data_IF_408217216165
#
_entry.id   IF_408217216165
#
_cell.length_a   1.000
_cell.length_b   1.000
_cell.length_c   1.000
_cell.angle_alpha   90.00
_cell.angle_beta   90.00
_cell.angle_gamma   90.00
#
_symmetry.space_group_name_H-M   'P 1'
#
loop_
_entity.id
_entity.type
_entity.pdbx_description
1 polymer ?
#
# COMPACT_ATOMS: atom_id res chain seq x y z
N UNK A 1 8.47 18.50 8.35
CA UNK A 1 7.51 18.12 9.14
C UNK A 1 6.58 17.02 8.45
N UNK A 2 5.78 16.44 9.01
CA UNK A 2 4.65 15.25 8.59
C UNK A 2 3.80 15.71 7.88
N UNK A 3 3.46 15.70 6.51
CA UNK A 3 2.22 16.30 6.12
C UNK A 3 0.48 15.70 6.66
N UNK A 4 0.57 14.30 6.17
CA UNK A 4 -0.49 14.22 7.43
C UNK A 4 0.27 13.63 8.70
N UNK A 5 -0.79 14.33 9.76
CA UNK A 5 -0.31 13.79 11.56
C UNK A 5 -0.99 12.73 11.82
N UNK A 6 -1.85 12.30 11.15
CA UNK A 6 -2.90 11.23 11.91
C UNK A 6 -2.49 9.89 11.29
N UNK A 7 -1.96 9.50 10.05
CA UNK A 7 -1.31 8.61 9.16
C UNK A 7 -0.25 8.31 10.42
N UNK A 8 0.51 8.94 11.25
CA UNK A 8 1.26 8.87 12.16
C UNK A 8 0.52 7.44 13.26
N UNK A 9 -0.39 7.84 13.87
CA UNK A 9 -1.02 6.85 14.76
C UNK A 9 -2.08 5.72 14.17
N UNK A 10 -2.27 5.36 12.60
CA UNK A 10 -3.10 4.42 12.35
C UNK A 10 -1.62 3.41 12.42
N UNK A 11 -2.15 1.63 12.46
CA UNK A 11 -1.19 0.64 12.02
C UNK A 11 -0.65 0.50 10.72
N UNK A 12 0.28 -0.19 10.58
CA UNK A 12 1.07 -0.17 9.25
C UNK A 12 0.14 -1.30 8.55
N UNK A 13 -0.85 -1.78 9.07
CA UNK A 13 -2.01 -2.91 8.47
C UNK A 13 -2.29 -1.66 7.23
N UNK A 14 -2.48 -0.63 7.86
CA UNK A 14 -4.11 0.70 7.59
C UNK A 14 -2.86 1.90 6.98
N UNK A 15 -1.62 1.47 6.22
CA UNK A 15 -1.34 2.70 5.97
C UNK A 15 -0.73 3.82 6.55
N UNK A 16 -0.61 3.53 7.91
CA UNK A 16 0.07 3.51 9.35
C UNK A 16 0.89 3.66 9.41
N UNK A 17 2.10 4.20 10.38
CA UNK A 17 3.57 4.35 11.20
C UNK A 17 3.52 3.86 12.40
N UNK A 18 2.11 3.05 12.96
CA UNK A 18 2.28 3.04 14.35
C UNK A 18 3.04 3.70 15.36
N UNK A 19 2.68 4.99 15.31
CA UNK A 19 3.32 5.44 16.35
C UNK A 19 2.54 6.19 17.77
N UNK A 20 2.75 6.05 18.92
CA UNK A 20 1.92 6.39 19.67
C UNK A 20 1.65 7.97 20.16
N UNK A 21 0.69 8.34 19.68
CA UNK A 21 -0.55 9.56 20.46
C UNK A 21 0.06 9.61 21.92
N UNK A 22 1.15 10.51 22.28
CA UNK A 22 1.22 10.58 23.80
C UNK A 22 -0.52 10.90 24.50
N UNK A 23 -0.87 11.79 23.55
CA UNK A 23 -2.68 12.50 23.91
C UNK A 23 -3.74 11.30 23.90
N UNK A 24 -3.82 9.97 23.03
CA UNK A 24 -4.59 8.82 22.97
C UNK A 24 -4.19 8.05 24.07
N UNK A 25 -2.65 8.20 24.68
CA UNK A 25 -2.15 7.10 25.16
C UNK A 25 -2.38 7.35 26.63
N UNK A 26 -2.57 8.67 26.83
CA UNK A 26 -2.68 9.06 28.47
C UNK A 26 -4.17 8.83 28.76
N UNK A 27 -5.24 9.33 27.57
CA UNK A 27 -6.09 9.11 28.05
C UNK A 27 -6.66 7.50 28.09
N UNK A 28 -5.90 6.41 27.62
CA UNK A 28 -6.34 4.78 27.65
C UNK A 28 -5.18 4.74 28.77
N UNK A 29 -4.51 5.68 29.56
CA UNK A 29 -3.64 5.20 30.80
C UNK A 29 -4.47 5.88 32.11
N UNK A 30 -5.59 6.72 31.86
CA UNK A 30 -6.33 7.30 33.04
C UNK A 30 -7.32 6.25 32.99
N UNK A 31 -8.29 5.77 32.17
CA UNK A 31 -9.02 5.18 31.92
C UNK A 31 -9.13 3.94 32.43
N UNK A 32 -7.92 3.06 32.23
CA UNK A 32 -7.67 1.73 32.87
C UNK A 32 -6.95 2.12 33.96
N UNK A 33 -6.58 3.04 34.50
CA UNK A 33 -6.26 3.05 35.81
C UNK A 33 -7.62 3.44 36.55
N UNK A 34 -8.31 4.07 36.50
CA UNK A 34 -9.89 4.30 36.93
C UNK A 34 -10.72 3.04 37.12
N UNK A 35 -10.61 2.26 36.08
CA UNK A 35 -11.05 1.01 35.84
C UNK A 35 -10.79 -0.53 37.01
N UNK A 36 -9.36 -0.18 37.02
CA UNK A 36 -8.28 -1.08 37.89
C UNK A 36 -9.14 -0.59 39.41
N UNK A 37 -9.15 0.88 40.07
CA UNK A 37 -9.29 1.69 41.35
C UNK A 37 -10.56 0.85 41.30
N UNK A 38 -11.90 1.01 40.49
CA UNK A 38 -13.14 0.58 40.55
C UNK A 38 -13.56 -0.64 40.76
N UNK A 39 -12.50 -1.37 39.91
CA UNK A 39 -12.95 -3.24 39.98
C UNK A 39 -11.96 -3.86 41.47
N UNK A 40 -11.20 -3.19 42.03
CA UNK A 40 -10.65 -3.46 43.04
C UNK A 40 -11.03 -2.40 44.42
N UNK A 41 -12.22 -1.69 44.60
CA UNK A 41 -12.46 -1.12 45.66
C UNK A 41 -13.11 -1.92 46.73
N UNK A 42 -13.14 -3.33 46.29
CA UNK A 42 -14.06 -4.09 47.52
C UNK A 42 -12.88 -4.74 48.25
N UNK A 43 -12.15 -5.35 47.81
CA UNK A 43 -10.77 -5.80 47.85
C UNK A 43 -9.66 -4.86 49.12
N UNK A 44 -9.98 -3.97 48.71
CA UNK A 44 -8.92 -2.95 48.91
C UNK A 44 -9.29 -1.56 49.52
N UNK A 45 -9.13 -1.51 51.00
CA UNK A 45 -9.61 -0.23 51.92
C UNK A 45 -9.01 0.58 50.98
N UNK A 46 -7.56 1.04 50.91
CA UNK A 46 -6.96 2.16 50.52
C UNK A 46 -7.38 2.34 49.17
N UNK A 47 -7.68 1.97 48.05
CA UNK A 47 -8.13 2.16 46.84
C UNK A 47 -9.34 2.54 46.51
N UNK A 48 -10.38 2.41 47.84
CA UNK A 48 -11.37 2.66 47.88
C UNK A 48 -11.33 4.10 48.73
N UNK A 49 -10.62 4.25 49.22
CA UNK A 49 -10.24 5.47 50.02
C UNK A 49 -9.81 6.64 48.95
N UNK A 50 -8.92 6.41 48.19
CA UNK A 50 -8.14 6.90 47.07
C UNK A 50 -9.85 7.55 46.04
N UNK A 51 -10.27 6.25 45.25
CA UNK A 51 -11.54 6.89 44.61
C UNK A 51 -12.41 7.66 45.26
N UNK A 52 -12.62 7.41 46.42
CA UNK A 52 -13.47 8.77 47.15
C UNK A 52 -12.78 9.85 47.26
N UNK A 53 -11.60 10.14 47.35
CA UNK A 53 -11.25 11.56 47.17
C UNK A 53 -11.16 11.96 46.03
N UNK A 54 -10.80 11.28 44.98
CA UNK A 54 -10.24 11.56 43.71
C UNK A 54 -12.20 12.01 43.10
N UNK A 55 -13.26 11.11 43.38
CA UNK A 55 -14.09 11.65 43.09
C UNK A 55 -15.10 12.95 43.75
N UNK A 56 -14.67 13.26 45.01
CA UNK A 56 -14.72 14.12 45.81
C UNK A 56 -14.45 15.40 45.77
N UNK A 57 -13.01 15.69 45.12
CA UNK A 57 -12.66 16.19 44.58
C UNK A 57 -12.50 17.11 43.00
N UNK A 58 -13.34 16.08 42.65
CA UNK A 58 -14.18 15.91 40.75
C UNK A 58 -12.34 16.10 39.95
N UNK A 59 -11.74 15.48 40.45
CA UNK A 59 -10.31 15.45 39.50
C UNK A 59 -11.07 14.80 38.14
N UNK A 60 -9.99 15.57 37.37
CA UNK A 60 -9.44 14.29 36.09
C UNK A 60 -9.63 13.15 35.64
N UNK A 61 -9.10 12.60 36.83
CA UNK A 61 -9.01 11.37 36.67
C UNK A 61 -10.88 10.97 37.31
N UNK A 62 -11.16 11.34 37.95
CA UNK A 62 -12.29 11.01 38.21
C UNK A 62 -13.72 11.28 37.29
N UNK A 63 -13.38 12.43 36.24
CA UNK A 63 -14.09 13.18 35.58
C UNK A 63 -13.90 12.33 33.99
N UNK A 64 -12.95 11.31 34.03
CA UNK A 64 -12.25 10.89 32.41
C UNK A 64 -13.46 10.23 32.02
N UNK A 65 -14.21 9.66 32.15
CA UNK A 65 -15.10 8.95 31.47
C UNK A 65 -15.99 9.57 30.94
N UNK A 66 -16.74 10.85 31.69
CA UNK A 66 -18.03 11.77 31.27
C UNK A 66 -16.64 12.97 30.14
N UNK A 67 -15.75 13.02 30.13
CA UNK A 67 -14.85 14.02 29.11
C UNK A 67 -14.68 12.60 28.04
N UNK A 68 -14.70 11.50 28.15
CA UNK A 68 -14.43 10.74 27.17
C UNK A 68 -15.50 10.66 26.26
N UNK A 69 -16.65 10.41 26.57
CA UNK A 69 -18.14 10.49 25.96
C UNK A 69 -18.38 11.58 25.28
N UNK A 70 -18.03 12.99 25.86
CA UNK A 70 -18.53 14.08 25.41
C UNK A 70 -17.54 14.31 24.07
N UNK A 71 -15.86 13.93 24.48
CA UNK A 71 -14.82 14.12 23.20
C UNK A 71 -15.15 13.38 22.25
N UNK A 72 -15.97 12.03 22.07
CA UNK A 72 -15.64 11.63 21.15
C UNK A 72 -16.88 10.27 20.94
N UNK A 73 -18.45 11.73 21.44
CA UNK A 73 -19.43 11.03 21.29
C UNK A 73 -20.24 9.41 21.56
N UNK A 74 -19.38 9.20 22.36
CA UNK A 74 -19.66 7.90 22.96
C UNK A 74 -21.41 7.66 23.83
N UNK A 75 -21.92 7.05 23.17
CA UNK A 75 -23.54 6.46 23.82
C UNK A 75 -23.21 5.78 24.88
N UNK A 76 -22.60 4.48 24.68
CA UNK A 76 -22.30 3.63 25.67
C UNK A 76 -21.12 3.97 26.60
N UNK A 77 -21.28 2.62 27.51
CA UNK A 77 -20.27 3.28 28.49
C UNK A 77 -18.50 3.10 27.55
N UNK A 78 -17.89 3.65 28.42
CA UNK A 78 -16.46 4.13 27.80
C UNK A 78 -16.00 2.82 28.64
N UNK A 79 -15.57 1.64 27.46
CA UNK A 79 -14.84 1.00 27.45
C UNK A 79 -13.46 1.20 26.55
N UNK A 80 -12.27 0.21 27.14
CA UNK A 80 -11.09 0.12 26.13
C UNK A 80 -11.52 0.27 25.01
N UNK A 81 -12.00 -0.45 24.25
CA UNK A 81 -12.44 -1.13 23.46
C UNK A 81 -13.09 -0.16 22.36
N UNK A 82 -14.36 0.68 22.96
CA UNK A 82 -14.98 1.21 22.13
C UNK A 82 -14.29 3.14 22.40
N UNK A 83 -13.37 2.96 23.04
CA UNK A 83 -12.09 4.13 23.03
C UNK A 83 -11.55 4.20 21.83
N UNK A 84 -10.73 2.93 21.81
CA UNK A 84 -9.74 2.73 20.26
C UNK A 84 -10.63 3.24 19.37
N UNK A 85 -11.61 2.34 19.18
CA UNK A 85 -12.52 2.36 18.05
C UNK A 85 -13.12 3.84 17.40
N UNK A 86 -13.49 4.85 18.49
CA UNK A 86 -13.81 5.96 18.46
C UNK A 86 -12.76 7.13 18.05
N UNK A 87 -11.61 6.44 18.64
CA UNK A 87 -9.92 7.24 18.55
C UNK A 87 -9.63 7.27 17.07
N UNK A 88 -10.01 5.54 16.39
CA UNK A 88 -9.51 5.33 14.98
C UNK A 88 -10.44 6.11 14.02
N UNK A 89 -11.82 6.34 14.34
CA UNK A 89 -13.05 6.65 13.58
C UNK A 89 -12.59 8.05 13.70
N UNK A 90 -12.14 8.85 14.39
CA UNK A 90 -11.60 10.36 15.12
C UNK A 90 -10.14 10.63 13.78
N UNK A 91 -9.42 9.56 13.88
CA UNK A 91 -7.99 9.77 12.85
C UNK A 91 -8.77 9.47 11.52
N UNK A 92 -9.49 9.32 11.11
CA UNK A 92 -10.22 8.64 9.42
C UNK A 92 -10.93 9.87 9.13
N UNK A 93 -11.63 10.50 9.97
CA UNK A 93 -12.38 11.57 9.48
C UNK A 93 -11.60 12.58 9.27
N UNK A 94 -10.66 13.12 9.79
CA UNK A 94 -9.64 13.43 9.94
C UNK A 94 -8.75 13.80 8.36
N UNK A 95 -8.72 12.57 8.17
CA UNK A 95 -7.97 11.83 7.23
C UNK A 95 -8.48 13.11 5.63
N UNK A 96 -10.34 12.33 6.21
CA UNK A 96 -11.02 12.44 5.08
C UNK A 96 -11.33 13.73 4.43
N UNK A 97 -11.32 14.50 5.93
CA UNK A 97 -11.91 16.49 5.13
C UNK A 97 -10.39 16.35 4.89
N UNK A 98 -9.17 16.27 4.21
CA UNK A 98 -8.29 16.64 3.57
C UNK A 98 -8.14 15.73 2.08
N UNK A 99 -8.23 16.92 1.35
CA UNK A 99 -8.74 16.52 -0.34
C UNK A 99 -7.57 15.56 -1.09
N UNK A 100 -6.38 15.95 -0.53
CA UNK A 100 -5.11 15.08 -1.12
C UNK A 100 -5.01 13.48 -0.09
N UNK A 101 -5.10 13.65 0.74
CA UNK A 101 -5.10 12.50 1.66
C UNK A 101 -5.98 11.11 1.79
N UNK A 102 -7.59 11.83 1.24
CA UNK A 102 -8.47 11.68 1.27
C UNK A 102 -8.61 10.67 0.15
N UNK A 103 -7.76 10.77 -0.82
CA UNK A 103 -7.62 9.84 -1.75
C UNK A 103 -7.26 8.80 -2.05
N UNK A 104 -5.80 8.63 -1.01
CA UNK A 104 -5.19 7.21 -0.77
C UNK A 104 -6.01 6.46 0.04
N UNK A 105 -6.71 7.05 1.02
CA UNK A 105 -7.74 6.48 1.90
C UNK A 105 -9.16 6.36 1.38
N UNK A 106 -9.92 6.68 0.24
CA UNK A 106 -10.65 5.98 -0.31
C UNK A 106 -10.80 4.74 -1.00
N UNK A 107 -9.50 4.10 -1.00
CA UNK A 107 -9.07 3.03 -1.65
C UNK A 107 -9.79 1.86 -0.61
N UNK A 108 -9.69 2.48 1.02
CA UNK A 108 -10.61 1.51 1.79
C UNK A 108 -11.87 1.40 1.50
N UNK A 109 -12.32 2.39 0.73
CA UNK A 109 -14.14 1.94 0.30
C UNK A 109 -14.05 1.03 -0.74
N UNK A 110 -12.99 0.51 -1.27
CA UNK A 110 -12.96 -0.57 -2.34
C UNK A 110 -12.81 -1.68 -1.96
N UNK A 111 -13.94 -2.92 -2.16
CA UNK A 111 -13.66 -4.21 -1.08
C UNK A 111 -12.49 -4.79 -1.94
N UNK A 112 -12.45 -4.53 -3.38
CA UNK A 112 -11.09 -5.35 -4.16
C UNK A 112 -9.99 -5.06 -3.87
N UNK A 113 -9.62 -3.68 -3.12
CA UNK A 113 -8.44 -2.99 -2.69
C UNK A 113 -7.29 -4.00 -1.72
N UNK A 114 -6.37 -4.32 -2.11
CA UNK A 114 -5.68 -5.03 -0.75
C UNK A 114 -4.99 -3.79 0.40
N UNK A 115 -5.29 -3.14 1.33
CA UNK A 115 -4.82 -2.08 1.70
C UNK A 115 -3.42 -2.67 2.99
N UNK A 116 -3.53 -3.52 3.51
CA UNK A 116 -2.96 -4.72 3.66
C UNK A 116 -1.19 -4.73 3.24
N UNK A 117 -1.53 -5.38 2.02
CA UNK A 117 -0.56 -5.34 1.13
C UNK A 117 0.03 -4.33 0.16
N UNK A 118 -0.54 -3.28 0.07
CA UNK A 118 -0.33 -1.73 -0.03
C UNK A 118 0.79 -1.12 0.96
N UNK A 119 0.30 -1.55 1.79
CA UNK A 119 1.60 -1.65 3.20
C UNK A 119 1.96 -2.27 3.52
N UNK A 120 2.39 -2.89 2.89
CA UNK A 120 3.31 -4.33 3.11
C UNK A 120 4.70 -3.89 3.37
N UNK A 121 5.39 -3.03 2.55
CA UNK A 121 6.87 -2.73 2.40
C UNK A 121 6.72 -1.87 4.35
N UNK A 122 5.82 -0.99 4.68
CA UNK A 122 5.98 -0.40 5.70
C UNK A 122 6.41 -1.82 7.19
N UNK A 123 5.67 -3.06 7.19
CA UNK A 123 6.17 -3.93 8.10
C UNK A 123 7.20 -4.75 7.19
N UNK A 124 7.44 -4.75 6.12
CA UNK A 124 8.72 -5.89 6.02
C UNK A 124 9.70 -5.46 4.94
N UNK A 125 9.86 -3.90 4.58
CA UNK A 125 10.56 -3.21 4.31
C UNK A 125 11.62 -3.00 5.12
N UNK A 126 12.53 -3.43 4.65
CA UNK A 126 14.30 -2.67 5.20
C UNK A 126 14.39 -1.13 5.00
N UNK A 127 14.05 -0.54 5.75
CA UNK A 127 13.62 1.11 5.22
C UNK A 127 14.25 1.53 6.33
N UNK A 128 15.04 2.51 6.33
CA UNK A 128 15.34 3.70 7.30
C UNK A 128 14.80 4.45 7.53
N UNK A 129 14.48 5.38 8.78
CA UNK A 129 12.75 5.91 9.41
C UNK A 129 12.28 7.14 8.31
N UNK A 130 13.96 7.68 7.73
CA UNK A 130 13.88 9.05 7.46
C UNK A 130 13.43 8.58 5.73
N UNK A 131 13.95 7.33 5.00
CA UNK A 131 13.29 7.17 3.86
C UNK A 131 11.70 6.87 3.77
N UNK A 132 11.61 6.17 5.41
CA UNK A 132 9.99 5.66 4.97
C UNK A 132 9.07 6.73 5.55
N UNK A 133 9.68 7.76 5.72
CA UNK A 133 8.74 9.10 6.40
C UNK A 133 8.84 10.03 4.96
N UNK A 134 9.81 9.88 4.02
CA UNK A 134 9.47 10.61 2.56
C UNK A 134 8.53 9.52 1.50
N UNK A 135 8.67 8.28 1.65
CA UNK A 135 7.99 7.31 0.99
C UNK A 135 6.45 7.21 1.52
N UNK A 136 5.99 7.47 3.07
CA UNK A 136 5.04 7.80 3.44
C UNK A 136 4.02 9.14 2.53
N UNK A 137 4.98 10.06 2.35
CA UNK A 137 4.85 11.77 2.30
C UNK A 137 4.45 11.57 0.62
N UNK A 138 5.12 10.97 0.02
CA UNK A 138 4.85 10.57 -1.67
C UNK A 138 3.29 9.92 -2.04
N UNK A 139 3.35 8.84 -1.18
CA UNK A 139 2.28 8.23 -0.93
C UNK A 139 1.25 9.00 -0.43
N UNK A 140 1.22 9.47 -0.01
CA UNK A 140 -0.12 10.69 0.63
C UNK A 140 -0.26 11.81 -0.44
N UNK A 141 0.35 11.86 -1.85
CA UNK A 141 0.34 12.40 -2.73
C UNK A 141 0.68 14.09 -2.61
N UNK A 142 1.64 14.27 -1.56
CA UNK A 142 2.27 15.81 -1.07
C UNK A 142 3.35 16.13 -2.25
N UNK A 143 3.40 15.57 -3.02
CA UNK A 143 4.04 16.25 -4.11
C UNK A 143 4.98 17.51 -4.29
N UNK A 144 3.62 18.20 -4.29
CA UNK A 144 3.62 20.10 -4.54
C UNK A 144 3.46 20.50 -3.43
N UNK A 145 4.23 19.88 -2.05
CA UNK A 145 4.30 20.85 -0.99
C UNK A 145 2.80 22.00 -0.35
N UNK A 146 1.69 21.88 -1.02
CA UNK A 146 0.69 22.82 -0.98
C UNK A 146 0.29 23.55 -1.85
N UNK A 147 1.34 24.20 -3.03
CA UNK A 147 1.24 25.12 -3.65
C UNK A 147 0.21 24.53 -4.88
N UNK A 148 -1.14 24.82 -4.31
CA UNK A 148 -2.26 25.14 -5.20
C UNK A 148 -1.64 26.57 -6.21
N UNK A 149 -1.78 25.23 -8.13
CA UNK A 149 -1.36 26.28 -8.76
C UNK A 149 -2.16 25.28 -10.11
N UNK A 150 -1.55 26.13 -11.57
CA UNK A 150 -1.69 25.82 -13.07
C UNK A 150 -0.40 24.71 -12.65
N UNK A 151 -1.19 23.81 -13.86
CA UNK A 151 0.56 23.15 -14.46
C UNK A 151 1.29 23.87 -14.90
N UNK A 152 2.25 23.76 -14.67
CA UNK A 152 3.43 25.33 -15.35
C UNK A 152 3.76 24.44 -16.93
N UNK A 153 3.61 23.62 -17.13
CA UNK A 153 3.48 23.30 -18.43
C UNK A 153 2.52 23.50 -19.45
N UNK A 154 1.16 22.78 -19.09
CA UNK A 154 -0.03 23.12 -19.95
C UNK A 154 -0.68 24.22 -19.83
N UNK A 155 -0.39 24.58 -18.68
CA UNK A 155 -1.44 26.19 -18.25
C UNK A 155 -3.00 26.22 -18.17
N UNK A 156 -3.52 24.53 -18.49
CA UNK A 156 -4.99 24.00 -18.35
C UNK A 156 -5.76 23.58 -17.35
N UNK A 157 -4.94 22.53 -16.62
CA UNK A 157 -5.67 22.19 -15.15
C UNK A 157 -4.63 22.26 -14.09
N UNK A 158 -5.23 21.70 -13.34
CA UNK A 158 -4.47 22.24 -12.17
C UNK A 158 -3.26 21.11 -11.54
N UNK A 159 -1.83 21.78 -10.55
CA UNK A 159 -1.35 20.78 -10.71
C UNK A 159 -1.25 19.60 -9.68
N UNK A 160 -1.86 18.51 -10.46
CA UNK A 160 -1.74 17.09 -9.59
C UNK A 160 -1.25 16.26 -9.89
N UNK A 161 -1.51 14.91 -9.20
CA UNK A 161 -0.51 13.78 -9.29
C UNK A 161 -0.84 13.22 -10.58
N UNK A 162 -2.20 13.26 -10.08
CA UNK A 162 -3.01 12.50 -11.53
C UNK A 162 -2.70 12.99 -12.82
N UNK A 163 -2.59 14.33 -13.23
CA UNK A 163 -2.57 15.30 -14.11
C UNK A 163 -1.52 15.20 -14.63
N UNK A 164 -0.42 14.86 -14.10
CA UNK A 164 1.31 14.51 -14.24
C UNK A 164 1.14 13.10 -14.86
N UNK A 165 0.59 12.55 -14.22
CA UNK A 165 0.80 10.86 -14.12
C UNK A 165 0.25 10.39 -15.42
N UNK A 166 -1.27 11.19 -16.22
CA UNK A 166 -2.09 10.79 -17.11
C UNK A 166 -1.93 11.65 -18.36
N UNK A 167 -1.84 13.12 -18.37
CA UNK A 167 -2.41 13.90 -18.89
C UNK A 167 -1.21 15.32 -19.28
N UNK A 168 0.13 14.68 -19.28
CA UNK A 168 1.43 15.41 -19.92
C UNK A 168 1.86 15.04 -21.01
N UNK A 169 1.43 15.35 -22.29
CA UNK A 169 1.80 14.28 -23.22
C UNK A 169 3.32 14.46 -23.68
N UNK A 170 4.36 15.46 -22.92
CA UNK A 170 5.48 15.53 -23.07
C UNK A 170 6.51 14.28 -22.18
N UNK A 171 5.97 14.04 -21.16
CA UNK A 171 5.97 13.38 -19.87
C UNK A 171 6.08 11.96 -19.87
N UNK A 172 4.73 11.77 -20.08
CA UNK A 172 4.17 10.48 -20.37
C UNK A 172 4.79 9.66 -20.92
N UNK A 173 5.25 9.46 -22.04
CA UNK A 173 6.27 8.77 -22.71
C UNK A 173 7.29 8.30 -22.07
N UNK A 174 8.17 9.25 -21.13
CA UNK A 174 9.44 8.82 -20.76
C UNK A 174 9.57 8.45 -19.48
N UNK A 175 8.39 9.21 -18.73
CA UNK A 175 8.53 8.81 -17.10
C UNK A 175 7.47 7.77 -16.36
N UNK A 176 6.34 7.77 -17.73
CA UNK A 176 5.31 6.13 -17.26
C UNK A 176 6.76 4.95 -17.69
N UNK A 177 6.93 4.93 -18.78
CA UNK A 177 8.11 3.81 -19.32
C UNK A 177 9.56 4.06 -18.20
N UNK A 178 10.25 5.02 -17.41
CA UNK A 178 10.83 4.51 -17.00
C UNK A 178 10.41 3.87 -15.68
N UNK A 179 9.20 3.88 -15.18
CA UNK A 179 8.38 3.39 -14.22
C UNK A 179 8.50 1.85 -13.93
N UNK A 180 7.58 1.89 -15.41
CA UNK A 180 7.46 0.16 -15.66
C UNK A 180 8.55 -0.39 -15.37
N UNK A 181 9.79 0.30 -16.41
CA UNK A 181 10.74 -0.65 -16.85
C UNK A 181 11.56 -0.61 -15.00
N UNK A 182 11.52 0.24 -14.32
CA UNK A 182 12.36 -0.42 -12.68
C UNK A 182 11.29 -1.35 -11.68
N UNK A 183 10.32 -1.55 -12.27
CA UNK A 183 9.09 -2.27 -11.85
C UNK A 183 9.74 -3.91 -12.45
N UNK A 184 10.12 -3.85 -13.89
CA UNK A 184 9.96 -5.22 -14.63
C UNK A 184 11.56 -5.25 -14.32
N UNK A 185 12.72 -4.43 -13.61
CA UNK A 185 14.26 -4.33 -13.74
C UNK A 185 13.73 -5.28 -12.25
N UNK A 186 13.35 -4.66 -11.58
CA UNK A 186 12.98 -5.13 -10.01
C UNK A 186 12.55 -7.15 -10.19
N UNK A 187 11.88 -7.44 -10.84
CA UNK A 187 10.92 -8.82 -11.02
C UNK A 187 11.97 -9.04 -11.62
N UNK A 188 12.61 -8.92 -12.77
CA UNK A 188 13.31 -9.62 -13.14
C UNK A 188 14.60 -10.03 -12.59
N UNK A 189 15.56 -9.22 -11.62
CA UNK A 189 16.24 -9.51 -10.37
C UNK A 189 15.75 -10.17 -9.50
N UNK A 190 14.54 -10.78 -9.31
CA UNK A 190 14.01 -11.22 -8.12
C UNK A 190 14.16 -12.67 -8.74
N UNK A 191 13.28 -12.90 -10.27
CA UNK A 191 13.22 -13.98 -10.53
C UNK A 191 14.83 -14.77 -11.22
N UNK A 192 15.79 -13.69 -11.20
CA UNK A 192 17.23 -14.44 -11.22
C UNK A 192 17.43 -15.23 -9.94
N UNK A 193 17.24 -14.60 -8.82
CA UNK A 193 17.41 -14.72 -7.85
C UNK A 193 17.08 -16.16 -7.47
N UNK A 194 16.12 -16.09 -7.79
CA UNK A 194 14.44 -17.70 -7.63
C UNK A 194 15.16 -18.89 -8.56
N UNK A 195 15.08 -18.57 -9.96
CA UNK A 195 16.20 -19.40 -10.67
C UNK A 195 17.76 -19.78 -10.59
N UNK A 196 18.50 -19.33 -9.62
CA UNK A 196 19.72 -19.75 -9.52
C UNK A 196 20.81 -18.91 -10.56
N UNK A 197 20.13 -17.68 -10.86
CA UNK A 197 20.91 -17.48 -12.20
C UNK A 197 22.07 -16.21 -11.40
N UNK A 198 23.23 -16.52 -11.90
CA UNK A 198 24.13 -15.10 -11.46
C UNK A 198 23.66 -14.21 -11.68
N UNK A 199 23.17 -13.21 -10.50
CA UNK A 199 22.79 -12.02 -10.24
C UNK A 199 23.19 -11.01 -9.40
N UNK A 200 23.37 -9.61 -9.22
CA UNK A 200 24.03 -8.60 -8.30
C UNK A 200 23.06 -8.74 -7.41
N UNK A 201 23.48 -8.06 -6.26
CA UNK A 201 22.81 -8.22 -4.70
C UNK A 201 22.29 -7.31 -4.96
N UNK A 202 22.16 -5.79 -5.57
CA UNK A 202 21.64 -4.73 -5.44
C UNK A 202 20.86 -4.37 -6.78
N UNK A 203 19.91 -3.46 -6.89
CA UNK A 203 19.10 -3.09 -7.54
C UNK A 203 19.59 -2.28 -8.71
N UNK A 204 20.60 -1.05 -7.30
CA UNK A 204 21.35 -0.50 -8.52
C UNK A 204 22.14 -0.82 -9.76
N UNK A 205 22.87 -1.50 -9.24
CA UNK A 205 23.91 -2.65 -10.36
C UNK A 205 23.36 -3.17 -11.06
N UNK A 206 22.03 -3.28 -11.11
CA UNK A 206 21.11 -4.62 -11.51
C UNK A 206 20.95 -4.41 -13.34
N UNK A 207 21.61 -4.77 -14.29
CA UNK A 207 21.32 -4.25 -15.45
C UNK A 207 20.35 -5.71 -16.60
N UNK A 208 18.85 -5.39 -16.76
CA UNK A 208 18.14 -6.13 -17.68
C UNK A 208 19.00 -7.05 -18.52
N UNK A 209 18.86 -7.84 -18.45
CA UNK A 209 19.42 -8.82 -19.98
C UNK A 209 18.09 -9.23 -21.30
N UNK A 210 18.11 -9.45 -21.84
CA UNK A 210 16.74 -9.53 -22.57
C UNK A 210 16.79 -11.29 -23.12
N UNK A 211 17.11 -12.53 -22.67
CA UNK A 211 17.22 -13.78 -22.66
C UNK A 211 18.04 -14.02 -21.86
N UNK A 212 17.77 -15.23 -21.18
CA UNK A 212 18.65 -15.74 -19.91
C UNK A 212 18.09 -17.10 -20.21
N UNK A 213 19.36 -18.02 -19.99
CA UNK A 213 18.72 -19.65 -19.80
C UNK A 213 19.95 -20.50 -19.49
N UNK A 214 19.25 -21.22 -18.85
CA UNK A 214 20.14 -22.68 -17.47
C UNK A 214 19.08 -23.55 -17.64
N UNK A 215 19.98 -24.75 -16.55
CA UNK A 215 19.32 -25.97 -16.23
C UNK A 215 18.27 -25.97 -15.63
N UNK A 216 17.31 -24.36 -14.88
CA UNK A 216 16.32 -24.39 -14.51
C UNK A 216 15.22 -23.87 -15.04
N UNK A 217 15.31 -22.70 -16.04
CA UNK A 217 14.27 -21.58 -16.19
C UNK A 217 14.98 -21.49 -17.67
N UNK A 218 14.58 -20.75 -18.63
CA UNK A 218 14.68 -19.24 -19.90
C UNK A 218 13.85 -18.15 -18.96
N UNK A 219 14.45 -17.29 -18.72
CA UNK A 219 13.64 -15.98 -18.72
C UNK A 219 14.04 -15.03 -20.21
N UNK A 220 12.86 -14.65 -20.22
CA UNK A 220 13.41 -13.23 -21.56
C UNK A 220 12.45 -12.12 -21.38
N UNK A 221 12.65 -10.88 -21.19
CA UNK A 221 12.20 -9.32 -20.86
C UNK A 221 12.40 -8.58 -22.15
N UNK A 222 11.09 -8.64 -22.54
CA UNK A 222 10.13 -7.30 -23.50
C UNK A 222 10.74 -8.08 -24.91
N UNK A 223 10.62 -9.46 -25.10
CA UNK A 223 11.14 -9.72 -26.15
C UNK A 223 10.14 -11.05 -27.08
N UNK A 224 10.12 -10.86 -28.37
CA UNK A 224 8.68 -11.62 -29.01
C UNK A 224 9.07 -12.52 -28.62
N UNK A 225 7.66 -13.68 -28.91
CA UNK A 225 8.09 -15.00 -29.03
C UNK A 225 7.38 -15.27 -30.08
N UNK A 226 8.29 -16.42 -30.87
CA UNK A 226 8.09 -16.99 -32.16
C UNK A 226 6.82 -17.92 -31.65
N UNK A 227 5.55 -18.38 -32.61
CA UNK A 227 4.61 -18.66 -33.01
C UNK A 227 4.29 -19.39 -34.56
N UNK A 228 3.77 -20.53 -34.28
CA UNK A 228 3.30 -20.71 -35.74
C UNK A 228 2.26 -19.80 -36.20
N UNK A 229 1.27 -19.56 -35.66
CA UNK A 229 0.44 -18.67 -35.58
C UNK A 229 0.83 -17.11 -35.70
N UNK A 230 0.46 -16.30 -36.35
CA UNK A 230 0.67 -15.22 -36.57
C UNK A 230 -0.61 -14.11 -35.40
N UNK A 231 0.04 -14.08 -34.21
CA UNK A 231 -0.36 -13.17 -33.02
C UNK A 231 0.16 -12.12 -33.00
N UNK A 232 -1.18 -11.57 -32.76
CA UNK A 232 -0.53 -10.08 -32.46
C UNK A 232 -0.25 -9.70 -31.49
N UNK A 233 -0.67 -9.80 -29.67
CA UNK A 233 0.20 -9.93 -28.70
C UNK A 233 0.89 -10.94 -28.28
N UNK A 234 2.45 -10.77 -28.64
CA UNK A 234 3.27 -11.86 -28.17
C UNK A 234 4.68 -11.55 -27.90
N UNK A 235 4.99 -10.23 -27.34
CA UNK A 235 5.64 -9.70 -26.63
C UNK A 235 5.40 -9.24 -25.39
N UNK A 236 5.18 -10.44 -24.43
CA UNK A 236 4.85 -10.21 -22.95
C UNK A 236 6.24 -9.37 -21.94
N UNK A 237 5.82 -8.48 -20.79
CA UNK A 237 7.21 -8.11 -20.31
C UNK A 237 8.14 -8.89 -19.92
N UNK A 238 7.61 -10.41 -18.99
CA UNK A 238 8.71 -11.10 -18.60
C UNK A 238 8.36 -12.38 -19.14
N UNK A 239 8.96 -12.93 -20.28
CA UNK A 239 8.14 -14.81 -20.23
C UNK A 239 9.07 -15.82 -19.13
N UNK A 240 8.89 -16.34 -18.85
CA UNK A 240 9.58 -17.36 -17.78
C UNK A 240 9.16 -19.17 -18.01
N UNK A 241 9.73 -19.57 -19.16
CA UNK A 241 9.87 -21.63 -19.05
C UNK A 241 10.44 -21.95 -17.72
N UNK A 242 9.77 -22.35 -16.32
CA UNK A 242 10.17 -23.42 -15.47
C UNK A 242 10.26 -24.89 -16.46
N UNK A 243 11.88 -25.09 -16.58
CA UNK A 243 11.86 -26.59 -17.24
C UNK A 243 12.39 -27.19 -16.05
N UNK A 244 12.30 -27.01 -14.68
CA UNK A 244 11.52 -28.04 -13.56
C UNK A 244 10.07 -28.73 -13.65
N UNK A 245 9.54 -27.31 -13.63
CA UNK A 245 7.87 -27.72 -13.35
C UNK A 245 7.11 -27.65 -15.14
N UNK A 246 8.13 -27.73 -16.06
CA UNK A 246 7.31 -27.73 -17.24
C UNK A 246 5.85 -26.92 -17.61
N UNK A 247 6.52 -25.60 -17.27
CA UNK A 247 5.15 -24.28 -16.95
C UNK A 247 5.97 -22.90 -17.48
N UNK A 248 4.89 -22.30 -18.37
CA UNK A 248 5.17 -20.87 -18.85
C UNK A 248 4.63 -19.72 -17.74
N UNK A 249 5.54 -19.26 -17.29
CA UNK A 249 4.57 -18.14 -17.24
C UNK A 249 4.56 -16.93 -17.76
N UNK A 250 3.57 -16.08 -18.23
CA UNK A 250 3.96 -14.30 -18.94
C UNK A 250 3.11 -13.67 -17.74
N UNK A 251 4.41 -12.58 -17.66
CA UNK A 251 4.30 -11.21 -16.77
C UNK A 251 3.95 -10.30 -17.26
N UNK A 252 3.07 -9.36 -16.94
CA UNK A 252 2.68 -8.64 -17.44
C UNK A 252 2.26 -6.91 -16.84
N UNK A 253 3.21 -5.78 -16.64
CA UNK A 253 2.98 -4.67 -15.74
C UNK A 253 2.25 -3.82 -15.98
N UNK A 254 1.33 -3.37 -15.01
CA UNK A 254 0.48 -2.16 -15.48
C UNK A 254 0.99 -0.94 -14.41
N UNK A 255 1.15 0.06 -14.39
CA UNK A 255 0.84 1.07 -13.80
C UNK A 255 -0.07 1.97 -13.69
N UNK A 256 -0.97 2.46 -13.04
CA UNK A 256 -2.42 2.78 -13.83
C UNK A 256 -2.76 3.88 -12.20
N UNK A 257 -3.75 4.66 -12.58
CA UNK A 257 -4.53 4.95 -11.43
C UNK A 257 -5.19 3.93 -10.71
N UNK A 258 -5.73 4.51 -9.07
CA UNK A 258 -6.42 4.23 -8.55
C UNK A 258 -7.62 3.30 -9.10
N UNK A 259 -8.05 4.28 -9.60
CA UNK A 259 -10.01 4.15 -9.82
C UNK A 259 -9.97 3.50 -11.53
N UNK A 260 -8.61 3.25 -11.98
CA UNK A 260 -8.66 1.83 -13.06
C UNK A 260 -7.96 0.73 -12.82
N UNK A 261 -7.57 0.56 -11.45
CA UNK A 261 -6.91 -0.69 -11.37
C UNK A 261 -7.41 -2.00 -11.83
N UNK A 262 -8.93 -2.31 -11.59
CA UNK A 262 -9.44 -3.24 -11.72
C UNK A 262 -9.29 -3.54 -13.50
N UNK A 263 -9.79 -2.49 -14.03
CA UNK A 263 -9.74 -2.35 -15.56
C UNK A 263 -9.06 -2.94 -16.13
N UNK A 264 -7.39 -2.25 -16.23
CA UNK A 264 -6.20 -2.66 -16.21
C UNK A 264 -5.76 -3.92 -15.99
N UNK A 265 -5.91 -3.92 -14.74
CA UNK A 265 -5.90 -5.87 -14.48
C UNK A 265 -6.35 -6.51 -15.41
N UNK A 266 -7.66 -6.63 -15.70
CA UNK A 266 -8.53 -7.26 -16.76
C UNK A 266 -7.96 -7.65 -17.41
N UNK A 267 -7.80 -6.20 -18.26
CA UNK A 267 -7.34 -6.19 -20.04
C UNK A 267 -5.79 -6.86 -19.81
N UNK A 268 -4.52 -6.42 -19.13
CA UNK A 268 -4.01 -7.40 -19.22
C UNK A 268 -3.66 -8.82 -19.13
N UNK A 269 -4.57 -9.47 -17.56
CA UNK A 269 -4.69 -10.38 -17.68
C UNK A 269 -5.19 -11.28 -19.18
N UNK A 270 -6.16 -10.51 -19.92
CA UNK A 270 -7.11 -10.95 -21.03
C UNK A 270 -5.56 -11.02 -22.80
N UNK A 271 -5.02 -9.93 -22.38
CA UNK A 271 -3.79 -9.22 -23.45
C UNK A 271 -3.61 -10.59 -23.97
N UNK A 272 -3.13 -11.97 -23.51
CA UNK A 272 -1.98 -13.07 -23.76
C UNK A 272 -3.04 -14.28 -24.27
N UNK A 273 -4.08 -14.71 -23.57
CA UNK A 273 -4.81 -15.15 -23.94
C UNK A 273 -4.68 -16.32 -24.93
N UNK A 274 -4.68 -16.02 -26.49
CA UNK A 274 -4.31 -16.52 -27.33
C UNK A 274 -2.37 -17.06 -27.37
N UNK A 275 -1.95 -16.12 -27.05
CA UNK A 275 -0.31 -16.92 -27.03
C UNK A 275 -0.07 -17.76 -25.78
N UNK A 276 -0.92 -17.57 -24.87
CA UNK A 276 -1.08 -18.93 -23.46
C UNK A 276 -1.72 -19.97 -24.24
N UNK A 277 -2.37 -20.18 -25.03
CA UNK A 277 -3.11 -21.60 -25.45
C UNK A 277 -1.88 -21.91 -26.85
N UNK A 278 -1.24 -20.90 -27.48
CA UNK A 278 -0.49 -21.21 -28.42
C UNK A 278 0.68 -22.40 -28.18
N UNK A 279 1.09 -21.63 -26.97
CA UNK A 279 2.71 -21.38 -26.58
C UNK A 279 1.99 -23.17 -25.41
N UNK A 280 1.08 -23.33 -24.91
CA UNK A 280 0.78 -24.58 -24.20
C UNK A 280 1.10 -25.80 -24.91
N UNK A 281 0.39 -25.40 -26.84
CA UNK A 281 0.43 -26.58 -27.45
C UNK A 281 1.40 -26.69 -28.19
N UNK A 282 2.51 -25.80 -28.33
CA UNK A 282 3.61 -25.85 -28.62
C UNK A 282 5.10 -26.85 -27.66
N UNK A 283 4.90 -25.90 -26.43
CA UNK A 283 5.79 -26.78 -25.75
C UNK A 283 5.16 -28.12 -24.85
N UNK A 284 3.81 -28.02 -24.93
CA UNK A 284 3.23 -29.50 -24.27
C UNK A 284 3.27 -29.10 -22.85
N UNK A 285 2.68 -27.91 -22.07
CA UNK A 285 2.95 -27.31 -20.83
C UNK A 285 1.85 -26.19 -20.57
N UNK A 286 1.78 -26.41 -18.82
CA UNK A 286 0.43 -25.36 -18.58
C UNK A 286 1.53 -24.06 -18.69
N UNK A 287 0.57 -23.00 -18.75
CA UNK A 287 0.56 -21.61 -19.27
C UNK A 287 -0.46 -20.86 -18.32
N UNK A 288 0.49 -19.78 -17.75
CA UNK A 288 0.09 -18.85 -16.48
C UNK A 288 -0.05 -17.49 -17.04
N UNK A 289 -0.67 -16.47 -17.05
CA UNK A 289 -0.95 -15.22 -17.19
C UNK A 289 -0.73 -14.40 -15.58
N UNK A 290 0.25 -13.40 -15.46
CA UNK A 290 -0.07 -12.87 -14.10
C UNK A 290 0.26 -11.67 -14.22
N UNK A 291 -0.76 -10.57 -14.38
CA UNK A 291 -0.57 -8.93 -14.60
C UNK A 291 -0.36 -8.85 -12.96
N UNK A 292 1.05 -7.86 -12.90
CA UNK A 292 1.45 -7.07 -12.16
C UNK A 292 1.20 -5.33 -11.88
N UNK A 293 -0.14 -4.79 -11.30
CA UNK A 293 -0.61 -3.87 -11.97
C UNK A 293 -1.18 -3.27 -10.59
N UNK A 294 -0.15 -2.07 -10.20
CA UNK A 294 -0.23 -1.19 -9.13
C UNK A 294 -0.72 0.14 -9.47
N UNK A 295 -1.27 0.68 -8.50
CA UNK A 295 -1.82 2.48 -8.55
C UNK A 295 0.12 3.11 -8.33
N UNK A 296 0.02 3.98 -8.90
CA UNK A 296 1.42 5.15 -8.55
C UNK A 296 1.35 5.63 -7.08
N UNK A 297 0.30 5.39 -6.50
CA UNK A 297 0.74 5.86 -4.88
C UNK A 297 0.94 3.95 -4.07
N UNK A 298 1.09 3.16 -5.16
CA UNK A 298 1.02 1.86 -4.35
C UNK A 298 0.39 1.14 -3.52
N UNK A 299 -1.05 1.36 -4.47
CA UNK A 299 -2.28 0.65 -3.80
C UNK A 299 -2.58 -0.63 -4.39
N UNK A 300 -2.59 -1.88 -4.53
CA UNK A 300 -2.67 -3.01 -5.27
C UNK A 300 -4.18 -3.53 -4.71
N UNK A 301 -4.45 -4.53 -5.77
CA UNK A 301 -5.97 -5.09 -5.63
C UNK A 301 -5.18 -6.78 -4.62
N UNK A 302 -6.73 -6.94 -4.43
CA UNK A 302 -6.19 -8.14 -3.22
C UNK A 302 -5.83 -9.70 -4.39
N UNK A 303 -6.03 -10.00 -5.65
CA UNK A 303 -5.64 -10.80 -6.77
C UNK A 303 -4.10 -10.47 -6.76
N UNK A 304 -3.15 -9.98 -6.33
CA UNK A 304 -1.86 -10.06 -6.04
C UNK A 304 -1.24 -11.40 -5.39
N UNK A 305 -1.87 -11.30 -4.38
CA UNK A 305 -1.37 -12.48 -3.83
C UNK A 305 -2.17 -13.53 -3.77
#
# INVERSE_FOLDING_TARGET
RPGCKERLYLSRKELGRDLNSVELRSKHMLLLFLDRLEKSKEISTRRAAILKVKNNNKTHLALIKGFLKVKYRLVEEVTKKSLEEAQLAKLYNEIEKRKLYSKLYNARKNELVSVSDSSRWLKRGNIRPRNEAVFCYIQDRNVFWGADGMCQYCGKSGKTVDHLATRFEKMLGHDYTRRHNEVVRFLHLLLLSRYKFKSSKRIRSHSVQEILDNEYAEIRVDTRVKTDVKIRNNRPDIFILDKKKNKITLIEVGITSQDSLQIVETEKLRKYDLLANELGLIYKCSVEIIPYVMAWDGIVTKYHT
#
